data_IF_518368839614
#
_entry.id   IF_518368839614
#
_cell.length_a   1.000
_cell.length_b   1.000
_cell.length_c   1.000
_cell.angle_alpha   90.00
_cell.angle_beta   90.00
_cell.angle_gamma   90.00
#
_symmetry.space_group_name_H-M   'P 1'
#
loop_
_entity.id
_entity.type
_entity.pdbx_description
1 polymer ?
#
# COMPACT_ATOMS: atom_id res chain seq x y z
N UNK A 1 -14.30 5.67 -15.37
CA UNK A 1 -12.72 6.08 -15.06
C UNK A 1 -11.99 5.31 -15.64
N UNK A 2 -11.47 6.16 -16.41
CA UNK A 2 -9.81 5.56 -17.57
C UNK A 2 -8.80 4.90 -16.29
N UNK A 3 -8.70 3.88 -16.20
CA UNK A 3 -8.22 2.54 -15.35
C UNK A 3 -6.32 3.15 -15.48
N UNK A 4 -6.15 3.70 -16.60
CA UNK A 4 -4.64 4.09 -16.44
C UNK A 4 -4.15 5.81 -15.77
N UNK A 5 -5.47 6.62 -15.47
CA UNK A 5 -5.37 7.57 -14.50
C UNK A 5 -5.42 7.59 -13.39
N UNK A 6 -6.30 6.16 -12.97
CA UNK A 6 -6.26 5.58 -11.41
C UNK A 6 -4.75 5.14 -11.36
N UNK A 7 -4.29 4.63 -12.19
CA UNK A 7 -2.74 3.40 -11.57
C UNK A 7 -2.35 5.04 -11.92
N UNK A 8 -2.05 5.25 -12.35
CA UNK A 8 -0.73 6.86 -12.50
C UNK A 8 -1.52 7.28 -10.88
N UNK A 9 -2.43 7.74 -10.42
CA UNK A 9 -2.74 8.21 -9.31
C UNK A 9 -2.60 7.68 -8.08
N UNK A 10 -2.83 6.32 -8.37
CA UNK A 10 -2.05 5.10 -7.32
C UNK A 10 -1.04 5.18 -7.03
N UNK A 11 -0.06 5.16 -7.89
CA UNK A 11 1.58 5.02 -7.74
C UNK A 11 1.77 6.43 -7.16
N UNK A 12 1.62 7.54 -7.41
CA UNK A 12 2.01 8.91 -7.20
C UNK A 12 1.85 8.81 -5.82
N UNK A 13 0.77 8.30 -4.96
CA UNK A 13 0.29 8.37 -3.70
C UNK A 13 1.09 7.05 -2.73
N UNK A 14 1.49 6.30 -3.90
CA UNK A 14 2.31 5.34 -3.08
C UNK A 14 3.67 5.66 -2.45
N UNK A 15 4.36 6.39 -3.58
CA UNK A 15 5.73 7.06 -3.83
C UNK A 15 6.10 8.63 -3.28
N UNK A 16 4.64 9.54 -2.44
CA UNK A 16 4.70 10.55 -1.84
C UNK A 16 3.98 10.52 -0.72
N UNK A 17 4.69 9.85 0.22
CA UNK A 17 4.25 9.93 1.57
C UNK A 17 4.90 10.34 2.57
N UNK A 18 4.25 10.82 3.55
CA UNK A 18 4.38 11.80 4.80
C UNK A 18 6.26 11.32 5.52
N UNK A 19 5.84 9.76 5.47
CA UNK A 19 6.98 9.35 6.37
C UNK A 19 7.69 8.21 5.20
N UNK A 20 9.13 8.93 5.32
CA UNK A 20 10.39 8.05 4.07
C UNK A 20 9.84 6.54 4.28
N UNK A 21 9.81 5.73 5.55
CA UNK A 21 9.69 4.49 5.99
C UNK A 21 8.38 3.49 4.91
N UNK A 22 7.60 4.59 5.48
CA UNK A 22 6.06 3.85 4.13
C UNK A 22 6.60 4.36 2.90
N UNK A 23 6.72 5.10 2.63
CA UNK A 23 6.94 5.52 1.21
C UNK A 23 8.24 4.53 0.91
N UNK A 24 9.04 3.64 1.41
CA UNK A 24 10.04 2.91 0.75
C UNK A 24 9.06 1.49 0.48
N UNK A 25 8.39 1.19 1.89
CA UNK A 25 7.60 -0.06 2.12
C UNK A 25 6.54 -0.12 0.41
N UNK A 26 5.51 0.86 0.53
CA UNK A 26 4.69 1.09 -0.08
C UNK A 26 4.99 1.29 -1.59
N UNK A 27 5.80 2.04 -1.58
CA UNK A 27 6.64 2.96 -3.32
C UNK A 27 6.92 1.44 -4.05
N UNK A 28 8.07 0.78 -3.29
CA UNK A 28 8.74 -0.50 -4.05
C UNK A 28 7.73 -1.51 -4.28
N UNK A 29 6.42 -1.54 -3.51
CA UNK A 29 5.77 -2.66 -3.42
C UNK A 29 4.77 -1.82 -4.71
N UNK A 30 4.53 -0.69 -4.80
CA UNK A 30 3.54 -0.26 -6.27
C UNK A 30 4.45 -0.09 -7.04
N UNK A 31 5.49 0.05 -7.36
CA UNK A 31 6.68 0.18 -8.59
C UNK A 31 6.30 -1.59 -9.19
N UNK A 32 6.46 -2.63 -8.48
CA UNK A 32 6.23 -3.97 -8.84
C UNK A 32 5.29 -4.15 -8.81
N UNK A 33 3.78 -4.10 -8.03
CA UNK A 33 2.81 -4.93 -7.96
C UNK A 33 1.52 -4.07 -8.67
N UNK A 34 1.45 -2.74 -8.45
CA UNK A 34 0.71 -2.37 -8.80
C UNK A 34 -1.00 -2.65 -9.68
N UNK A 35 0.09 -2.76 -10.99
CA UNK A 35 -0.78 -3.59 -12.25
C UNK A 35 -1.68 -5.03 -11.95
N UNK A 36 -0.72 -5.58 -11.10
CA UNK A 36 -1.30 -6.86 -10.26
C UNK A 36 -2.25 -6.75 -9.51
N UNK A 37 -2.45 -5.63 -8.53
CA UNK A 37 -3.28 -5.49 -7.69
C UNK A 37 -4.70 -5.66 -8.53
N UNK A 38 -5.72 -6.75 -7.52
CA UNK A 38 -7.15 -7.15 -7.65
C UNK A 38 -8.10 -6.20 -8.15
N UNK A 39 -8.06 -5.41 -6.80
CA UNK A 39 -8.93 -4.56 -6.25
C UNK A 39 -8.10 -2.99 -5.38
N UNK A 40 -8.35 -2.37 -6.93
CA UNK A 40 -7.69 -1.13 -6.89
C UNK A 40 -8.47 0.37 -5.98
N UNK A 41 -9.57 0.07 -5.41
CA UNK A 41 -10.49 0.74 -4.73
C UNK A 41 -9.56 0.27 -3.22
N UNK A 42 -9.69 -1.04 -2.91
CA UNK A 42 -9.28 -1.30 -1.41
C UNK A 42 -7.61 -0.54 -1.21
N UNK A 43 -6.62 -0.86 -2.69
CA UNK A 43 -5.31 -0.18 -2.29
C UNK A 43 -5.55 1.65 -2.51
N UNK A 44 -6.26 1.87 -3.04
CA UNK A 44 -6.64 2.92 -2.60
C UNK A 44 -7.40 3.49 -0.92
N UNK A 45 -7.94 3.20 -0.64
CA UNK A 45 -8.56 3.09 0.43
C UNK A 45 -7.51 3.41 2.03
N UNK A 46 -6.56 1.61 1.33
CA UNK A 46 -5.40 2.02 2.19
C UNK A 46 -4.36 2.68 2.14
N UNK A 47 -4.19 3.39 0.77
CA UNK A 47 -3.51 4.48 0.88
C UNK A 47 -4.16 6.00 1.67
N UNK A 48 -5.79 6.03 1.46
CA UNK A 48 -5.94 7.47 2.42
C UNK A 48 -5.75 7.30 4.15
N UNK A 49 -5.39 5.87 4.25
CA UNK A 49 -4.65 5.83 5.76
C UNK A 49 -3.49 6.48 6.21
N UNK A 50 -3.59 6.77 7.77
CA UNK A 50 -2.60 7.71 8.15
C UNK A 50 -1.44 6.81 8.33
N UNK A 51 0.01 7.33 7.73
CA UNK A 51 1.29 6.49 7.62
C UNK A 51 1.68 5.98 8.73
N UNK A 52 1.58 6.25 9.95
CA UNK A 52 2.48 5.40 11.07
C UNK A 52 1.18 4.15 11.67
N UNK A 53 -0.24 4.65 10.93
CA UNK A 53 -0.87 3.04 10.95
C UNK A 53 -0.57 2.31 10.35
N UNK A 54 -0.61 2.47 8.94
CA UNK A 54 0.12 1.51 7.71
C UNK A 54 1.09 0.74 7.84
N UNK A 55 2.18 1.47 8.67
CA UNK A 55 3.66 1.64 9.68
C UNK A 55 3.82 0.16 10.61
N UNK A 56 3.28 0.51 11.15
CA UNK A 56 2.43 -0.31 12.83
C UNK A 56 1.61 -1.85 12.04
N UNK A 57 0.76 -1.75 10.70
CA UNK A 57 0.15 -2.90 10.52
C UNK A 57 1.18 -3.64 9.31
N UNK A 58 1.70 -3.11 8.89
CA UNK A 58 3.21 -4.11 7.83
C UNK A 58 4.18 -4.32 8.79
N UNK A 59 4.39 -3.65 9.91
CA UNK A 59 5.18 -4.59 10.69
C UNK A 59 4.42 -5.00 11.97
N UNK A 60 3.33 -5.52 11.89
CA UNK A 60 2.36 -6.57 13.06
C UNK A 60 2.83 -5.75 14.43
N UNK A 61 2.90 -4.68 14.73
CA UNK A 61 2.65 -3.65 16.09
C UNK A 61 1.90 -3.50 16.23
N UNK A 62 0.62 -3.20 15.42
CA UNK A 62 -1.01 -3.08 15.80
C UNK A 62 -1.48 -3.81 15.25
N UNK A 63 -3.03 -4.31 15.31
CA UNK A 63 -4.14 -4.95 14.68
C UNK A 63 -4.42 -4.19 13.55
N UNK A 64 -4.66 -4.80 12.46
CA UNK A 64 -4.65 -4.43 11.14
C UNK A 64 -6.54 -4.51 10.93
N UNK A 65 -7.20 -3.65 10.17
CA UNK A 65 -8.74 -3.93 9.69
C UNK A 65 -8.58 -5.47 9.03
N UNK A 66 -9.20 -6.22 9.12
CA UNK A 66 -9.72 -7.66 8.36
C UNK A 66 -9.32 -7.42 6.76
N UNK A 67 -10.21 -6.57 5.95
CA UNK A 67 -10.19 -5.73 4.70
C UNK A 67 -8.86 -5.60 4.38
N UNK A 68 -7.46 -5.25 4.80
CA UNK A 68 -6.18 -5.10 4.66
C UNK A 68 -5.35 -6.06 4.51
N UNK A 69 -5.57 -7.34 5.63
CA UNK A 69 -4.94 -8.33 5.79
C UNK A 69 -3.82 -9.26 4.75
N UNK A 70 -4.98 -9.64 3.84
CA UNK A 70 -4.22 -10.20 2.86
C UNK A 70 -3.57 -9.25 1.90
N UNK A 71 -3.70 -7.66 1.94
CA UNK A 71 -2.93 -6.68 0.61
C UNK A 71 -1.44 -6.54 2.16
N UNK A 72 -1.88 -6.77 3.23
CA UNK A 72 -0.26 -6.22 4.16
C UNK A 72 0.56 -7.54 4.36
N UNK A 73 -0.35 -9.06 3.79
CA UNK A 73 0.63 -10.06 3.91
C UNK A 73 1.54 -10.43 2.67
N UNK A 74 0.82 -9.29 1.36
CA UNK A 74 1.74 -9.17 0.17
C UNK A 74 2.31 -8.17 0.32
N UNK A 75 2.45 -7.65 0.69
CA UNK A 75 3.39 -6.26 0.87
C UNK A 75 4.66 -6.66 1.67
N UNK A 76 4.20 -7.33 3.13
CA UNK A 76 5.20 -8.08 4.14
C UNK A 76 6.18 -9.37 3.11
N UNK A 77 5.26 -10.02 2.38
CA UNK A 77 6.02 -11.18 1.55
C UNK A 77 7.07 -10.52 0.40
N UNK A 78 6.34 -9.98 -0.54
CA UNK A 78 7.67 -9.18 -0.74
C UNK A 78 8.92 -8.07 -0.51
N UNK A 79 8.94 -8.01 0.89
CA UNK A 79 10.01 -7.32 1.57
C UNK A 79 10.82 -8.37 2.51
N UNK A 80 9.78 -9.97 2.55
CA UNK A 80 10.66 -10.77 3.62
C UNK A 80 10.41 -10.41 4.87
N UNK A 81 9.73 -9.69 5.02
CA UNK A 81 9.30 -9.29 6.99
C UNK A 81 7.78 -10.00 7.38
#
# INVERSE_FOLDING_TARGET
>A
MNKEILLKQLFYRSVHRGCKETDFLIGEYAKAKLTEISDLELFKNFLEEDDLKIYDWILAKSEAPELYLELIKNIREFHKI
#
